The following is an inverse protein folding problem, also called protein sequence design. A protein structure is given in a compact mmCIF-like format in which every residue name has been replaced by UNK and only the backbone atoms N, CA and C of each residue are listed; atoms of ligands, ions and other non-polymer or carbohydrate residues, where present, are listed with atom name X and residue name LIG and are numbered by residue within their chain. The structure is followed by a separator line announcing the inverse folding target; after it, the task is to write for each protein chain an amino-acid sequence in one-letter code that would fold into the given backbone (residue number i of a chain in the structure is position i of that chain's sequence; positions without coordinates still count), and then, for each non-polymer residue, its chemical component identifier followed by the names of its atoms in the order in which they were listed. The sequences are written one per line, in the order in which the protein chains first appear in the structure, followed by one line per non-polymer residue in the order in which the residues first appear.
data_IF_487499806041
#
_entry.id   IF_487499806041
#
_cell.length_a   1.000
_cell.length_b   1.000
_cell.length_c   1.000
_cell.angle_alpha   90.00
_cell.angle_beta   90.00
_cell.angle_gamma   90.00
#
_symmetry.space_group_name_H-M   'P 1'
#
loop_
_entity.id
_entity.type
_entity.pdbx_description
1 polymer ?
#
# COMPACT_ATOMS: atom_id res chain seq x y z
N UNK A 1 -23.11 9.08 -15.46
CA UNK A 1 -23.18 10.34 -13.99
C UNK A 1 -21.49 10.14 -13.49
N UNK A 2 -20.66 11.10 -14.32
CA UNK A 2 -19.05 11.24 -13.38
C UNK A 2 -19.07 11.78 -12.20
N UNK A 3 -19.30 11.26 -11.65
CA UNK A 3 -19.06 11.42 -9.39
C UNK A 3 -18.05 13.08 -9.74
N UNK A 4 -18.50 13.88 -9.73
CA UNK A 4 -17.62 14.67 -9.14
C UNK A 4 -16.37 14.64 -8.08
N UNK A 5 -15.31 14.34 -8.29
CA UNK A 5 -14.52 14.49 -7.06
C UNK A 5 -13.85 15.76 -6.45
N UNK A 6 -14.33 15.63 -4.94
CA UNK A 6 -13.92 16.69 -4.28
C UNK A 6 -12.32 17.56 -4.26
N UNK A 7 -12.01 18.76 -4.30
CA UNK A 7 -11.25 19.32 -4.40
C UNK A 7 -9.63 18.67 -3.39
N UNK A 8 -10.08 17.76 -2.51
CA UNK A 8 -9.17 17.40 -1.11
C UNK A 8 -9.01 15.82 -2.11
N UNK A 9 -9.97 15.13 -2.26
CA UNK A 9 -9.20 14.14 -3.22
C UNK A 9 -8.92 14.13 -4.27
N UNK A 10 -8.72 14.95 -5.37
CA UNK A 10 -8.44 15.52 -6.41
C UNK A 10 -6.56 15.85 -5.83
N UNK A 11 -6.46 16.44 -5.03
CA UNK A 11 -5.46 16.97 -4.03
C UNK A 11 -4.24 15.22 -4.05
N UNK A 12 -5.30 14.51 -2.98
CA UNK A 12 -4.44 13.10 -2.77
C UNK A 12 -4.46 12.42 -4.23
N UNK A 13 -4.87 12.33 -5.01
CA UNK A 13 -5.14 11.39 -6.58
C UNK A 13 -3.53 12.14 -6.91
N UNK A 14 -3.49 13.42 -7.02
CA UNK A 14 -2.38 14.02 -7.24
C UNK A 14 -1.24 13.08 -7.47
N UNK A 15 -0.98 13.71 -5.78
CA UNK A 15 0.08 13.04 -4.97
C UNK A 15 0.30 11.53 -5.40
N UNK A 16 -0.71 10.60 -5.14
CA UNK A 16 -0.51 9.43 -5.49
C UNK A 16 -0.13 8.68 -6.37
N UNK A 17 -0.28 9.69 -7.67
CA UNK A 17 0.10 9.65 -9.02
C UNK A 17 1.24 9.75 -9.53
N UNK A 18 2.13 11.27 -8.54
CA UNK A 18 3.13 11.30 -8.55
C UNK A 18 4.58 10.37 -8.15
N UNK A 19 3.68 10.06 -6.44
CA UNK A 19 4.61 8.91 -6.06
C UNK A 19 4.08 7.20 -7.21
N UNK A 20 3.21 6.81 -7.86
CA UNK A 20 3.37 6.05 -8.55
C UNK A 20 4.03 5.55 -9.66
N UNK A 21 4.83 6.81 -10.09
CA UNK A 21 5.34 7.29 -11.20
C UNK A 21 6.72 6.90 -11.26
N UNK A 22 6.71 6.91 -9.72
CA UNK A 22 8.41 6.64 -9.51
C UNK A 22 9.18 5.18 -8.63
N UNK A 23 7.69 4.78 -8.95
CA UNK A 23 7.39 3.20 -8.37
C UNK A 23 8.28 2.32 -9.26
N UNK A 24 9.08 1.17 -8.82
CA UNK A 24 9.31 0.22 -9.73
C UNK A 24 8.26 -0.54 -10.56
N UNK A 25 7.40 -0.65 -11.46
CA UNK A 25 7.04 -1.32 -12.22
C UNK A 25 6.68 -3.06 -12.01
N UNK A 26 7.79 -3.69 -10.91
CA UNK A 26 7.42 -4.94 -10.82
C UNK A 26 6.83 -5.06 -9.06
N UNK A 27 6.25 -5.83 -9.18
CA UNK A 27 5.44 -6.29 -7.26
C UNK A 27 6.50 -6.46 -6.76
N UNK A 28 6.23 -5.66 -5.58
CA UNK A 28 7.13 -5.90 -4.26
C UNK A 28 6.89 -7.58 -3.42
N UNK A 29 5.82 -7.83 -3.38
CA UNK A 29 6.31 -9.50 -2.94
C UNK A 29 6.65 -10.19 -3.31
N UNK A 30 6.24 -10.20 -5.12
CA UNK A 30 6.81 -11.62 -6.05
C UNK A 30 7.99 -11.53 -7.15
N UNK A 31 8.11 -10.48 -7.25
CA UNK A 31 9.14 -9.64 -8.96
C UNK A 31 8.43 -9.47 -10.03
N UNK A 32 6.49 -10.17 -9.84
CA UNK A 32 6.07 -10.41 -11.42
C UNK A 32 6.07 -8.78 -11.72
N UNK A 33 5.29 -8.57 -13.00
CA UNK A 33 4.82 -7.38 -13.46
C UNK A 33 3.56 -6.87 -12.26
N UNK A 34 3.71 -5.62 -11.76
CA UNK A 34 2.93 -4.93 -11.04
C UNK A 34 1.55 -3.96 -11.88
N UNK A 35 0.70 -4.44 -11.41
CA UNK A 35 -0.40 -3.83 -12.00
C UNK A 35 -1.51 -3.10 -10.93
N UNK A 36 -1.14 -2.90 -9.61
CA UNK A 36 -2.17 -2.48 -8.47
C UNK A 36 -1.11 -1.47 -7.80
N UNK A 37 -1.66 -0.25 -7.68
CA UNK A 37 -1.17 0.51 -6.39
C UNK A 37 -1.50 -0.50 -4.99
N UNK A 38 -0.67 -0.91 -4.14
CA UNK A 38 -1.34 -1.80 -2.73
C UNK A 38 -0.43 -0.63 -1.43
N UNK A 39 -1.70 -0.16 -0.77
CA UNK A 39 -1.06 0.47 0.26
C UNK A 39 -0.94 -0.76 1.56
N UNK A 40 0.65 -0.20 2.10
CA UNK A 40 1.13 -1.63 2.75
C UNK A 40 0.18 -1.62 4.50
N UNK A 41 -0.21 -0.04 4.51
CA UNK A 41 -1.29 0.17 5.67
C UNK A 41 -2.33 0.84 5.11
N UNK A 42 -3.70 -0.31 5.21
CA UNK A 42 -4.88 0.27 4.48
C UNK A 42 -5.26 1.68 5.23
N UNK A 43 -5.60 2.74 4.08
CA UNK A 43 -6.47 3.79 4.38
C UNK A 43 -7.53 4.18 4.92
N UNK A 44 -8.31 2.66 5.02
CA UNK A 44 -9.71 3.08 6.01
C UNK A 44 -9.34 2.80 7.76
N UNK A 45 -8.10 2.33 8.11
CA UNK A 45 -7.32 2.18 9.46
C UNK A 45 -6.41 2.95 9.85
N UNK A 46 -5.40 3.52 8.46
CA UNK A 46 -4.31 4.38 9.03
C UNK A 46 -4.37 5.58 7.89
N UNK A 47 -5.32 6.64 7.73
CA UNK A 47 -5.53 7.88 6.70
C UNK A 47 -4.80 8.66 6.54
N UNK A 48 -3.66 8.91 7.95
CA UNK A 48 -2.68 9.22 7.98
C UNK A 48 -1.31 9.03 7.18
N UNK A 49 -1.32 7.60 7.08
CA UNK A 49 -0.19 7.35 5.42
C UNK A 49 -0.96 7.28 4.30
N UNK A 50 -1.75 7.74 3.98
CA UNK A 50 -2.94 7.65 2.43
C UNK A 50 -2.10 7.61 1.40
N UNK A 51 -1.12 8.94 1.59
CA UNK A 51 -0.27 9.45 0.60
C UNK A 51 1.93 9.64 1.20
N UNK A 52 1.39 8.62 1.86
CA UNK A 52 3.35 8.55 2.43
C UNK A 52 3.81 7.33 1.37
N UNK A 53 5.01 7.92 0.83
CA UNK A 53 5.30 6.81 -0.50
C UNK A 53 6.11 5.99 0.55
N UNK A 54 6.53 5.64 1.62
CA UNK A 54 6.94 4.39 2.07
C UNK A 54 5.96 3.47 2.32
N UNK A 55 4.52 3.87 2.47
CA UNK A 55 3.32 3.06 2.60
C UNK A 55 2.91 2.57 0.66
N UNK A 56 3.13 2.73 0.39
CA UNK A 56 3.12 2.94 -1.16
C UNK A 56 3.76 1.83 -1.90
N UNK A 57 3.40 0.58 -2.42
CA UNK A 57 4.12 -0.01 -3.26
C UNK A 57 3.30 -0.76 -4.49
N UNK A 58 4.19 -1.23 -5.82
CA UNK A 58 3.09 -2.13 -6.58
C UNK A 58 3.38 -3.36 -6.32
N UNK A 59 1.78 -3.80 -6.75
CA UNK A 59 1.79 -5.58 -6.50
C UNK A 59 0.90 -5.76 -7.80
N UNK A 60 0.78 -7.05 -8.15
CA UNK A 60 0.34 -7.72 -8.94
C UNK A 60 -0.81 -8.53 -7.51
N UNK A 61 -1.84 -8.10 -9.55
CA UNK A 61 -3.63 -8.76 -8.56
C UNK A 61 -3.18 -9.82 -7.66
N UNK A 62 -2.61 -10.82 -7.64
CA UNK A 62 -2.33 -11.89 -6.39
C UNK A 62 -1.86 -11.57 -5.70
N UNK A 63 -1.12 -10.98 -5.43
CA UNK A 63 -0.45 -10.90 -4.13
C UNK A 63 -0.84 -9.82 -3.23
N UNK A 64 -1.32 -8.87 -3.88
CA UNK A 64 -2.62 -7.71 -3.41
C UNK A 64 -3.77 -8.28 -2.83
N UNK A 65 -4.27 -9.21 -3.38
CA UNK A 65 -5.92 -9.75 -2.95
C UNK A 65 -5.12 -10.71 -1.74
N UNK A 66 -4.31 -11.26 -1.97
CA UNK A 66 -3.52 -12.54 -0.70
C UNK A 66 -3.13 -11.66 0.62
N UNK A 67 -2.36 -10.45 0.47
CA UNK A 67 -2.42 -9.16 1.31
C UNK A 67 -3.22 -8.67 2.06
N UNK A 68 -4.53 -8.67 1.32
CA UNK A 68 -5.10 -7.55 2.06
C UNK A 68 -6.14 -8.72 2.38
N UNK A 69 -6.55 -10.11 2.56
CA UNK A 69 -7.51 -10.62 2.36
C UNK A 69 -6.85 -12.43 3.60
N UNK A 70 -5.57 -12.33 3.55
CA UNK A 70 -5.24 -13.51 3.55
C UNK A 70 -3.44 -13.23 4.92
N UNK A 71 -4.31 -13.33 6.47
CA UNK A 71 -3.67 -12.85 7.69
C UNK A 71 -1.91 -14.16 7.81
N UNK A 72 -2.13 -14.80 7.38
CA UNK A 72 -0.90 -16.03 7.09
C UNK A 72 -0.04 -15.55 6.00
N UNK A 73 -0.88 -15.22 4.73
CA UNK A 73 0.35 -14.91 3.64
C UNK A 73 0.73 -13.12 4.15
N UNK A 74 0.10 -12.78 5.07
CA UNK A 74 0.64 -10.70 4.77
C UNK A 74 1.73 -11.23 5.98
N UNK A 75 1.38 -12.50 7.33
CA UNK A 75 2.41 -12.67 8.57
C UNK A 75 3.98 -13.01 7.59
N UNK A 76 3.84 -13.84 6.77
CA UNK A 76 5.07 -14.01 6.26
C UNK A 76 5.87 -13.00 5.31
N UNK A 77 5.15 -11.74 5.21
CA UNK A 77 5.91 -10.64 4.26
C UNK A 77 6.93 -10.09 4.79
N UNK A 78 7.87 -10.60 5.49
CA UNK A 78 9.10 -9.61 6.53
C UNK A 78 9.75 -8.58 5.77
N UNK A 79 9.65 -8.29 4.70
CA UNK A 79 10.18 -7.12 4.16
C UNK A 79 9.33 -6.07 4.26
N UNK A 80 8.36 -6.45 4.01
CA UNK A 80 6.96 -5.29 4.07
C UNK A 80 6.76 -4.82 5.40
N UNK A 81 6.75 -5.97 6.56
CA UNK A 81 6.99 -5.56 7.84
C UNK A 81 7.95 -4.82 8.39
N UNK A 82 9.00 -5.21 7.82
CA UNK A 82 10.48 -3.93 8.30
C UNK A 82 10.01 -2.57 7.38
N UNK A 83 9.85 -2.44 6.20
CA UNK A 83 9.45 -1.29 5.60
C UNK A 83 8.47 -0.56 6.35
N UNK A 84 7.61 -0.55 7.27
CA UNK A 84 6.31 -0.70 7.68
C UNK A 84 6.48 0.19 9.18
N UNK A 85 7.84 -0.79 9.71
CA UNK A 85 8.43 0.00 10.64
C UNK A 85 9.30 1.14 10.81
N UNK A 86 9.61 1.37 9.52
CA UNK A 86 10.81 2.24 9.04
C UNK A 86 10.06 3.52 9.64
N UNK A 87 8.43 3.57 9.64
CA UNK A 87 7.87 4.72 9.61
C UNK A 87 6.38 4.88 10.74
N UNK A 88 6.11 3.16 10.93
CA UNK A 88 4.71 3.23 12.00
C UNK A 88 4.70 1.85 12.20
N UNK A 89 5.85 1.75 13.22
CA UNK A 89 6.20 0.43 14.01
C UNK A 89 5.00 -0.37 14.78
N UNK A 90 3.87 0.38 15.20
CA UNK A 90 2.73 0.11 15.88
C UNK A 90 1.64 -0.02 14.70
N UNK A 91 2.05 0.57 14.16
CA UNK A 91 0.97 0.24 12.86
C UNK A 91 0.94 -1.28 11.98
N UNK A 92 2.54 -1.43 11.70
CA UNK A 92 2.91 -2.21 11.62
C UNK A 92 2.24 -4.13 12.63
N UNK A 93 3.34 -3.60 13.60
CA UNK A 93 2.12 -4.80 14.58
C UNK A 93 1.06 -5.08 15.24
N UNK A 94 0.24 -4.11 14.83
CA UNK A 94 -1.30 -4.13 14.87
C UNK A 94 -2.36 -4.60 13.68
N UNK A 95 -1.21 -4.36 12.38
CA UNK A 95 -1.93 -5.08 10.76
C UNK A 95 -1.61 -6.03 10.73
N UNK A 96 -0.26 -6.64 11.44
CA UNK A 96 0.35 -8.11 11.11
C UNK A 96 -0.87 -8.89 12.25
N UNK A 97 -1.53 -8.34 13.23
CA UNK A 97 -1.43 -9.10 14.41
C UNK A 97 -0.21 -9.83 15.07
N UNK A 98 1.02 -8.91 15.28
CA UNK A 98 2.46 -9.52 15.88
C UNK A 98 2.02 -9.19 17.27
#
# INVERSE_FOLDING_TARGET
MIKQVSKKQAQKNRAIAKIKSKLSPFCFICGKHGTDLMHLLPKSTFPEHYTNPLNLVMGCRRCHNLYDNDLLFRQQQTDIFNRICEFDEIGAVRYFKL
#
